data_IF_056216881658
#
_entry.id   IF_056216881658
#
_cell.length_a   1.000
_cell.length_b   1.000
_cell.length_c   1.000
_cell.angle_alpha   90.00
_cell.angle_beta   90.00
_cell.angle_gamma   90.00
#
_symmetry.space_group_name_H-M   'P 1'
#
loop_
_entity.id
_entity.type
_entity.pdbx_description
1 polymer ?
#
# COMPACT_ATOMS: atom_id res chain seq x y z
N UNK A 1 3.09 -5.99 10.36
CA UNK A 1 4.40 -4.95 10.09
C UNK A 1 3.74 -3.83 9.07
N UNK A 2 3.26 -2.76 9.13
CA UNK A 2 2.46 -2.06 8.08
C UNK A 2 3.85 -1.32 7.42
N UNK A 3 2.81 -0.25 6.65
CA UNK A 3 3.57 0.58 5.51
C UNK A 3 2.61 2.03 5.45
N UNK A 4 2.94 2.88 5.62
CA UNK A 4 2.14 4.58 5.49
C UNK A 4 2.27 5.02 3.79
N UNK A 5 1.41 5.19 3.27
CA UNK A 5 1.27 5.32 1.87
C UNK A 5 0.61 6.65 1.70
N UNK A 6 0.57 7.37 0.58
CA UNK A 6 -0.54 8.17 -0.30
C UNK A 6 -0.93 7.94 -1.36
N UNK A 7 -2.09 8.17 -1.84
CA UNK A 7 -2.61 7.75 -3.36
C UNK A 7 -2.41 9.24 -4.04
N UNK A 8 -1.71 9.11 -5.34
CA UNK A 8 -1.93 10.00 -6.35
C UNK A 8 -2.24 9.71 -7.78
N UNK A 9 -2.88 10.60 -7.82
CA UNK A 9 -3.03 9.90 -9.96
C UNK A 9 -1.58 9.89 -10.39
N UNK A 10 -1.97 9.14 -11.85
CA UNK A 10 -0.45 8.27 -12.87
C UNK A 10 -0.26 10.05 -13.40
N UNK A 11 -1.24 10.23 -13.61
CA UNK A 11 -1.06 12.28 -14.26
C UNK A 11 -0.47 12.38 -13.48
N UNK A 12 -0.31 12.87 -12.42
CA UNK A 12 0.30 13.87 -11.13
C UNK A 12 1.83 12.97 -10.55
N UNK A 13 1.70 11.72 -10.97
CA UNK A 13 3.30 11.48 -10.70
C UNK A 13 4.05 11.69 -12.09
N UNK A 14 5.42 12.18 -11.91
CA UNK A 14 6.48 12.32 -12.72
C UNK A 14 7.84 11.52 -12.19
N UNK A 15 8.16 11.07 -13.19
CA UNK A 15 9.80 10.61 -13.06
C UNK A 15 10.35 11.28 -13.54
N UNK A 16 11.42 12.41 -12.50
CA UNK A 16 12.27 13.42 -12.78
C UNK A 16 13.58 12.73 -13.61
N UNK A 17 14.33 11.61 -12.53
CA UNK A 17 15.07 10.99 -12.89
C UNK A 17 15.03 9.29 -12.72
N UNK A 18 15.53 8.84 -12.95
CA UNK A 18 16.06 7.02 -12.58
C UNK A 18 15.37 6.66 -12.85
N UNK A 19 14.54 6.50 -14.06
CA UNK A 19 13.39 5.54 -14.57
C UNK A 19 13.59 4.59 -14.87
N UNK A 20 14.60 4.60 -15.69
CA UNK A 20 15.50 3.26 -16.30
C UNK A 20 15.92 2.11 -15.17
N UNK A 21 16.16 2.71 -14.07
CA UNK A 21 16.51 1.97 -12.88
C UNK A 21 15.40 0.90 -12.10
N UNK A 22 13.91 1.45 -12.54
CA UNK A 22 12.85 0.96 -11.86
C UNK A 22 13.14 -0.33 -12.54
N UNK A 23 12.64 -1.58 -11.47
CA UNK A 23 12.46 -2.85 -11.63
C UNK A 23 11.10 -2.74 -11.26
N UNK A 24 9.98 -3.20 -12.08
CA UNK A 24 8.58 -3.48 -11.79
C UNK A 24 8.54 -5.24 -11.63
N UNK A 25 7.69 -5.24 -10.78
CA UNK A 25 7.31 -7.07 -10.39
C UNK A 25 5.93 -7.08 -10.23
N UNK A 26 5.10 -8.02 -10.79
CA UNK A 26 3.77 -8.05 -10.61
C UNK A 26 3.38 -9.07 -10.58
N UNK A 27 2.33 -10.05 -9.69
CA UNK A 27 1.66 -10.74 -9.23
C UNK A 27 0.39 -10.67 -8.84
N UNK A 28 -0.37 -11.73 -8.52
CA UNK A 28 -2.17 -11.82 -8.60
C UNK A 28 -2.46 -13.33 -7.71
N UNK A 29 -1.52 -14.16 -7.48
CA UNK A 29 -2.01 -15.00 -6.95
C UNK A 29 -2.60 -15.31 -5.72
N UNK A 30 -1.35 -14.18 -5.07
CA UNK A 30 -2.05 -13.85 -3.32
C UNK A 30 -2.63 -12.78 -3.13
N UNK A 31 -3.45 -12.53 -3.85
CA UNK A 31 -4.08 -11.29 -3.79
C UNK A 31 -5.72 -11.75 -3.86
N UNK A 32 -6.53 -11.27 -2.45
CA UNK A 32 -7.65 -12.01 -2.28
C UNK A 32 -8.52 -11.54 -3.65
N UNK A 33 -8.96 -10.05 -4.04
CA UNK A 33 -9.74 -10.06 -5.16
C UNK A 33 -9.38 -10.46 -6.70
N UNK A 34 -8.16 -10.97 -6.91
CA UNK A 34 -7.68 -11.36 -7.88
C UNK A 34 -7.40 -10.32 -8.73
N UNK A 35 -7.00 -8.91 -8.12
CA UNK A 35 -6.22 -8.19 -8.99
C UNK A 35 -4.78 -8.43 -8.92
N UNK A 36 -4.10 -7.89 -9.67
CA UNK A 36 -2.81 -7.59 -9.07
C UNK A 36 -2.13 -6.38 -8.69
N UNK A 37 -0.98 -6.20 -7.70
CA UNK A 37 -0.41 -5.64 -7.16
C UNK A 37 0.77 -5.63 -8.29
N UNK A 38 1.66 -4.28 -8.73
CA UNK A 38 2.50 -4.56 -9.30
C UNK A 38 3.77 -3.52 -8.10
N UNK A 39 4.42 -3.67 -8.15
CA UNK A 39 5.40 -3.11 -6.94
C UNK A 39 7.16 -2.61 -8.16
N UNK A 40 6.88 -1.31 -7.87
CA UNK A 40 7.93 -0.51 -8.61
C UNK A 40 8.94 0.29 -7.68
N UNK A 41 10.46 -0.51 -7.78
CA UNK A 41 11.48 -0.63 -6.79
C UNK A 41 12.61 -0.30 -7.74
N UNK A 42 13.63 0.23 -7.04
CA UNK A 42 15.18 0.91 -7.33
C UNK A 42 15.72 -0.75 -7.65
N UNK A 43 16.37 -1.00 -8.61
CA UNK A 43 16.97 -2.20 -9.11
C UNK A 43 18.67 -1.79 -7.83
N UNK A 44 19.19 -1.08 -8.19
CA UNK A 44 20.17 -0.46 -7.15
C UNK A 44 19.89 -0.57 -5.75
N UNK A 45 19.29 -0.06 -5.12
CA UNK A 45 18.66 0.33 -3.06
C UNK A 45 17.75 -0.81 -3.37
N UNK A 46 16.79 -1.09 -3.98
CA UNK A 46 15.96 -1.98 -3.39
C UNK A 46 14.32 -1.27 -3.02
N UNK A 47 14.97 0.52 -2.74
CA UNK A 47 13.46 1.18 -2.47
C UNK A 47 12.57 0.42 -3.56
N UNK A 48 11.15 0.51 -2.26
CA UNK A 48 10.22 0.46 -3.11
C UNK A 48 9.67 2.04 -3.17
N UNK A 49 9.61 2.25 -4.07
CA UNK A 49 9.01 3.57 -4.40
C UNK A 49 7.16 3.67 -4.71
N UNK A 50 6.61 3.16 -5.18
CA UNK A 50 4.89 3.06 -5.57
C UNK A 50 4.61 1.38 -6.04
N UNK A 51 3.24 1.65 -5.86
CA UNK A 51 2.68 0.56 -6.02
C UNK A 51 1.27 0.62 -6.93
N UNK A 52 1.41 -0.09 -7.77
CA UNK A 52 0.28 0.18 -8.91
C UNK A 52 -1.01 -1.23 -8.76
N UNK A 53 -1.98 -1.51 -9.05
CA UNK A 53 -2.95 -2.17 -8.88
C UNK A 53 -4.03 -2.46 -10.27
N UNK A 54 -4.49 -3.24 -10.73
CA UNK A 54 -5.50 -3.07 -11.39
C UNK A 54 -6.93 -3.15 -10.98
N UNK A 55 -6.90 -2.83 -9.11
CA UNK A 55 -8.04 -2.81 -8.55
C UNK A 55 -8.01 -1.36 -8.12
N UNK A 56 -6.98 -0.44 -8.72
CA UNK A 56 -7.19 0.74 -8.43
C UNK A 56 -6.81 1.57 -9.34
N UNK A 57 -6.90 1.45 -10.86
CA UNK A 57 -6.28 1.69 -12.10
C UNK A 57 -5.92 2.95 -12.50
N UNK A 58 -5.28 4.07 -13.03
CA UNK A 58 -5.06 5.32 -13.04
C UNK A 58 -4.23 6.00 -11.78
N UNK A 59 -4.18 5.46 -10.49
CA UNK A 59 -3.67 5.52 -9.30
C UNK A 59 -2.00 5.27 -8.89
N UNK A 60 -1.64 5.42 -8.62
CA UNK A 60 -0.06 5.49 -7.87
C UNK A 60 -0.05 5.53 -6.43
N UNK A 61 0.51 4.72 -5.69
CA UNK A 61 0.06 4.36 -4.07
C UNK A 61 1.59 4.39 -3.76
N UNK A 62 2.24 5.44 -3.60
CA UNK A 62 3.71 5.63 -3.29
C UNK A 62 3.56 5.73 -1.73
N UNK A 63 5.40 5.02 -1.32
CA UNK A 63 5.82 5.23 0.18
C UNK A 63 5.68 6.95 0.91
N UNK A 64 5.21 6.59 1.66
CA UNK A 64 5.76 8.43 2.22
C UNK A 64 6.95 8.35 3.32
N UNK A 65 7.61 7.33 3.72
CA UNK A 65 8.86 7.94 3.82
C UNK A 65 9.93 7.97 3.29
N UNK A 66 9.91 8.17 1.76
CA UNK A 66 10.87 8.39 0.95
C UNK A 66 10.65 9.93 0.84
N UNK A 67 9.70 10.68 1.57
CA UNK A 67 9.56 11.96 1.19
C UNK A 67 9.59 12.52 2.61
N UNK A 68 11.36 13.87 2.06
CA UNK A 68 11.70 14.44 2.74
C UNK A 68 10.86 16.01 2.92
N UNK A 69 9.62 16.21 3.20
CA UNK A 69 9.23 16.96 3.41
C UNK A 69 8.55 17.37 4.84
N UNK A 70 8.86 17.74 6.00
CA UNK A 70 8.12 17.58 7.10
C UNK A 70 6.68 18.36 6.89
N UNK A 71 6.25 19.30 6.49
CA UNK A 71 5.66 20.10 6.37
C UNK A 71 4.39 19.37 5.63
N UNK A 72 4.36 18.48 4.87
CA UNK A 72 3.58 17.39 4.54
C UNK A 72 3.41 16.29 4.93
N UNK A 73 4.35 15.57 5.62
CA UNK A 73 4.40 15.04 6.91
C UNK A 73 3.10 15.36 7.80
N UNK A 74 3.47 16.08 8.12
CA UNK A 74 2.57 16.56 9.25
C UNK A 74 1.31 17.03 8.97
N UNK A 75 0.61 17.10 7.60
CA UNK A 75 -0.61 17.86 7.20
C UNK A 75 -1.06 16.73 5.92
N UNK A 76 -0.59 16.93 4.59
CA UNK A 76 -0.98 15.94 3.66
C UNK A 76 -1.05 14.32 3.60
N UNK A 77 0.26 14.07 4.56
CA UNK A 77 0.37 12.41 4.74
C UNK A 77 -0.01 12.48 6.26
N UNK A 78 -0.78 12.69 6.76
CA UNK A 78 -1.47 12.29 8.44
C UNK A 78 -1.99 11.04 7.62
N UNK A 79 -1.91 9.43 8.14
CA UNK A 79 -3.26 8.72 7.38
C UNK A 79 -4.23 8.95 8.02
N UNK A 80 -5.12 8.75 7.47
CA UNK A 80 -6.91 8.83 7.86
C UNK A 80 -7.40 7.64 7.25
N UNK A 81 -7.01 6.79 7.34
CA UNK A 81 -7.29 5.77 7.06
C UNK A 81 -6.31 4.39 7.21
N UNK A 82 -6.90 3.38 8.14
CA UNK A 82 -5.98 2.09 8.46
C UNK A 82 -6.18 0.48 7.84
N UNK A 83 -6.08 0.12 7.32
CA UNK A 83 -5.84 -1.25 6.26
C UNK A 83 -5.50 -2.40 6.28
N UNK A 84 -6.38 -3.59 6.05
CA UNK A 84 -5.95 -4.38 7.00
C UNK A 84 -5.96 -4.90 8.32
N UNK A 85 -6.54 -4.24 8.98
CA UNK A 85 -6.06 -3.94 10.61
C UNK A 85 -6.28 -5.71 11.34
N UNK A 86 -6.96 -6.58 10.29
CA UNK A 86 -7.14 -7.64 11.10
C UNK A 86 -5.80 -8.55 11.36
N UNK A 87 -5.12 -8.50 10.48
CA UNK A 87 -3.99 -8.58 10.15
C UNK A 87 -2.74 -8.06 10.88
N UNK A 88 -2.94 -6.92 11.56
CA UNK A 88 -2.30 -6.22 12.65
C UNK A 88 -1.17 -6.63 13.54
N UNK A 89 0.00 -6.87 13.41
CA UNK A 89 0.96 -7.17 14.78
C UNK A 89 0.14 -7.38 15.93
N UNK A 90 -0.53 -8.32 17.03
CA UNK A 90 -0.94 -8.04 18.26
C UNK A 90 0.00 -7.06 19.11
N UNK A 91 0.96 -6.92 19.40
CA UNK A 91 2.24 -5.79 19.99
C UNK A 91 1.95 -4.25 19.03
N UNK A 92 1.33 -4.25 18.22
CA UNK A 92 1.10 -2.50 17.61
C UNK A 92 0.25 -2.21 18.13
N UNK A 93 -0.16 -0.72 18.31
CA UNK A 93 -1.29 -0.75 18.63
C UNK A 93 -2.05 0.36 17.21
N UNK A 94 -3.50 0.00 17.48
CA UNK A 94 -3.67 0.93 16.40
C UNK A 94 -3.60 2.10 15.85
N UNK A 95 -3.61 2.61 14.76
CA UNK A 95 -3.00 3.95 14.40
C UNK A 95 -4.27 5.30 14.83
N UNK A 96 -4.45 6.64 15.25
CA UNK A 96 -5.04 7.32 15.24
C UNK A 96 -6.18 7.90 14.45
N UNK A 97 -6.80 7.13 13.88
CA UNK A 97 -7.11 7.83 12.31
C UNK A 97 -8.83 7.29 12.18
N UNK A 98 -9.03 8.16 11.58
CA UNK A 98 -10.73 8.05 10.66
C UNK A 98 -11.42 6.91 10.49
N UNK A 99 -10.75 6.48 10.15
CA UNK A 99 -11.39 4.59 9.91
C UNK A 99 -10.57 3.97 9.91
N UNK A 100 -11.08 2.75 10.32
CA UNK A 100 -10.68 1.36 10.12
C UNK A 100 -10.75 0.51 9.41
N UNK A 101 -10.48 -0.30 8.62
CA UNK A 101 -11.18 -1.57 8.01
C UNK A 101 -9.98 -2.63 7.80
N UNK A 102 -10.88 -4.04 8.06
CA UNK A 102 -10.59 -5.19 8.21
C UNK A 102 -9.29 -5.91 6.59
N UNK A 103 -10.03 -4.99 5.35
CA UNK A 103 -9.31 -5.38 4.29
C UNK A 103 -8.75 -4.36 3.58
N UNK A 104 -9.09 -4.46 2.03
CA UNK A 104 -8.66 -3.54 1.43
C UNK A 104 -9.67 -2.16 0.79
N UNK A 105 -9.00 -0.92 1.27
CA UNK A 105 -10.21 0.26 1.21
C UNK A 105 -10.55 0.38 -0.32
N UNK A 106 -9.80 0.33 -1.26
CA UNK A 106 -10.16 0.63 -2.47
C UNK A 106 -10.53 -1.03 -3.25
N UNK A 107 -11.93 -1.42 -3.92
CA UNK A 107 -11.42 -2.64 -4.37
C UNK A 107 -11.68 -2.99 -5.44
N UNK A 108 -12.29 -1.59 -6.48
CA UNK A 108 -12.66 -1.46 -8.44
C UNK A 108 -14.27 -2.38 -7.90
N UNK A 109 -14.83 -2.63 -6.75
CA UNK A 109 -16.59 -2.93 -6.88
C UNK A 109 -15.93 -4.38 -6.72
N UNK A 110 -15.12 -5.31 -6.34
CA UNK A 110 -14.76 -6.50 -5.77
C UNK A 110 -14.89 -6.40 -4.41
N UNK A 111 -15.87 -7.51 -3.83
CA UNK A 111 -15.45 -8.41 -2.76
C UNK A 111 -14.05 -8.67 -2.15
N UNK A 112 -13.74 -8.23 -1.24
CA UNK A 112 -13.03 -8.46 -0.08
C UNK A 112 -13.07 -10.04 0.43
N UNK A 113 -12.23 -10.72 0.08
CA UNK A 113 -11.92 -12.01 1.25
C UNK A 113 -10.40 -12.14 1.74
N UNK A 114 -10.12 -12.08 2.89
CA UNK A 114 -8.76 -12.50 2.47
C UNK A 114 -8.42 -13.68 2.63
N UNK A 115 -7.51 -14.66 1.67
CA UNK A 115 -7.00 -15.79 1.79
C UNK A 115 -6.27 -16.56 3.21
N UNK A 116 -6.32 -15.38 3.95
CA UNK A 116 -5.73 -16.30 5.22
C UNK A 116 -6.81 -16.13 6.04
N UNK A 117 -8.28 -15.92 6.03
CA UNK A 117 -9.46 -16.03 7.25
C UNK A 117 -9.37 -17.51 7.69
N UNK A 118 -8.59 -17.67 8.71
CA UNK A 118 -8.25 -19.04 9.41
C UNK A 118 -6.76 -19.35 9.66
N UNK A 119 -6.19 -18.70 8.18
CA UNK A 119 -4.28 -18.94 8.80
C UNK A 119 -3.96 -17.98 9.43
N UNK A 120 -4.29 -18.59 11.01
CA UNK A 120 -3.84 -17.67 12.38
C UNK A 120 -4.78 -18.40 13.96
N UNK A 121 -4.50 -19.58 13.89
CA UNK A 121 -4.75 -20.31 14.46
C UNK A 121 -4.05 -19.99 16.11
N UNK A 122 -4.84 -19.78 16.72
CA UNK A 122 -3.99 -19.34 18.40
C UNK A 122 -2.46 -19.59 18.28
N UNK A 123 -1.25 -19.12 18.73
CA UNK A 123 -0.27 -18.95 19.32
C UNK A 123 -0.30 -18.84 20.45
N UNK A 124 0.12 -20.08 21.01
CA UNK A 124 0.08 -20.00 23.01
C UNK A 124 1.00 -19.28 23.49
#
# INVERSE_FOLDING_TARGET
>A
MFASNFVVKDSHLKHIRGEDKLTRFRQKDTIATGNYMENSFCSICGTLLYRRSSGYPGMSIPRIGTIDDFALQETKFKPRVETFEKDRCAWLKPASVDEHVDGAYYTAGKEWKSLHDGVGGKGN
#
